data_IF_442667888279
#
_entry.id   IF_442667888279
#
_cell.length_a   1.000
_cell.length_b   1.000
_cell.length_c   1.000
_cell.angle_alpha   90.00
_cell.angle_beta   90.00
_cell.angle_gamma   90.00
#
_symmetry.space_group_name_H-M   'P 1'
#
loop_
_entity.id
_entity.type
_entity.pdbx_description
1 polymer ?
#
# COMPACT_ATOMS: atom_id res chain seq x y z
N UNK A 1 11.53 5.89 -24.66
CA UNK A 1 11.09 7.00 -24.14
C UNK A 1 11.98 7.01 -22.60
N UNK A 2 12.29 7.78 -22.16
CA UNK A 2 13.23 7.83 -20.75
C UNK A 2 11.69 7.42 -19.56
N UNK A 3 12.29 6.12 -19.38
CA UNK A 3 11.41 5.62 -18.09
C UNK A 3 11.81 6.63 -17.03
N UNK A 4 11.46 8.25 -16.92
CA UNK A 4 11.82 8.53 -15.39
C UNK A 4 10.80 8.70 -14.69
N UNK A 5 9.74 8.13 -14.60
CA UNK A 5 9.05 7.74 -14.41
C UNK A 5 8.56 6.84 -13.30
N UNK A 6 9.61 5.74 -13.63
CA UNK A 6 10.12 4.81 -12.85
C UNK A 6 11.43 4.65 -11.96
N UNK A 7 11.21 4.03 -11.02
CA UNK A 7 12.36 3.73 -9.98
C UNK A 7 12.17 2.29 -9.60
N UNK A 8 13.47 1.68 -9.09
CA UNK A 8 13.40 0.40 -8.16
C UNK A 8 13.84 0.94 -6.53
N UNK A 9 13.67 -0.14 -5.92
CA UNK A 9 14.06 0.70 -4.33
C UNK A 9 14.26 -0.85 -3.91
N UNK A 10 15.34 -1.22 -3.30
CA UNK A 10 15.46 -2.34 -2.77
C UNK A 10 14.86 -2.53 -1.46
N UNK A 11 13.83 -3.48 -1.07
CA UNK A 11 13.00 -3.76 0.32
C UNK A 11 14.40 -3.83 1.40
N UNK A 12 14.37 -2.85 1.98
CA UNK A 12 14.95 -2.60 3.19
C UNK A 12 14.00 -1.80 4.48
N UNK A 13 14.83 -1.38 5.58
CA UNK A 13 14.11 -0.80 6.70
C UNK A 13 13.80 0.83 6.58
N UNK A 14 14.68 1.17 5.31
CA UNK A 14 14.23 2.70 5.20
C UNK A 14 12.96 3.18 4.31
N UNK A 15 12.63 2.25 3.68
CA UNK A 15 11.33 2.41 3.07
C UNK A 15 10.11 2.74 4.15
N UNK A 16 10.22 2.41 5.81
CA UNK A 16 9.43 3.02 6.26
C UNK A 16 9.46 4.61 6.65
N UNK A 17 10.67 5.47 6.13
CA UNK A 17 10.74 6.61 6.12
C UNK A 17 10.43 7.26 4.47
N UNK A 18 9.77 6.46 3.92
CA UNK A 18 9.18 6.87 2.61
C UNK A 18 10.09 6.14 1.00
N UNK A 19 9.93 6.67 0.52
CA UNK A 19 10.61 6.55 -1.26
C UNK A 19 11.20 7.37 -1.55
N UNK A 20 12.56 7.39 -2.12
CA UNK A 20 13.69 8.35 -2.71
C UNK A 20 12.88 9.41 -3.52
N UNK A 21 13.34 9.97 -3.29
CA UNK A 21 12.40 11.15 -4.74
C UNK A 21 13.96 11.71 -5.38
N UNK A 22 14.85 11.95 -4.59
CA UNK A 22 16.20 11.95 -5.19
C UNK A 22 16.66 13.15 -3.96
N UNK A 23 18.01 13.70 -4.10
CA UNK A 23 19.24 14.24 -2.98
C UNK A 23 18.70 13.69 -1.38
N UNK A 24 18.71 12.58 -1.77
CA UNK A 24 18.69 11.92 0.14
C UNK A 24 17.13 12.06 0.67
N UNK A 25 15.73 12.78 -0.01
CA UNK A 25 15.06 13.27 0.59
C UNK A 25 13.90 11.86 0.25
N UNK A 26 13.67 11.28 1.00
CA UNK A 26 12.24 10.50 1.59
C UNK A 26 11.13 11.18 1.92
N UNK A 27 10.06 10.36 0.88
CA UNK A 27 8.63 10.61 1.34
C UNK A 27 7.69 9.70 0.93
N UNK A 28 6.57 10.27 1.62
CA UNK A 28 5.50 8.93 1.90
C UNK A 28 5.16 8.93 0.40
N UNK A 29 4.32 7.98 0.08
CA UNK A 29 3.77 7.49 -0.85
C UNK A 29 1.91 7.84 -1.15
N UNK A 30 1.37 8.10 -1.63
CA UNK A 30 -0.61 7.78 -1.84
C UNK A 30 -0.64 6.72 -1.74
N UNK A 31 -0.33 5.62 -2.97
CA UNK A 31 -0.77 4.38 -2.88
C UNK A 31 0.42 3.50 -2.75
N UNK A 32 0.13 2.82 -1.88
CA UNK A 32 0.86 1.04 -1.56
C UNK A 32 0.69 0.19 -2.31
N UNK A 33 1.02 -0.54 -3.11
CA UNK A 33 0.68 -1.88 -3.37
C UNK A 33 1.22 -3.26 -2.96
N UNK A 34 0.42 -3.94 -2.52
CA UNK A 34 0.87 -5.39 -1.95
C UNK A 34 0.70 -6.56 -2.81
N UNK A 35 1.31 -7.49 -3.28
CA UNK A 35 1.18 -8.75 -3.84
C UNK A 35 1.30 -9.68 -3.16
N UNK A 36 0.23 -10.53 -3.05
CA UNK A 36 0.50 -11.67 -2.11
C UNK A 36 0.21 -13.07 -2.29
N UNK A 37 0.57 -14.21 -2.58
CA UNK A 37 -0.28 -15.45 -2.89
C UNK A 37 -1.19 -15.87 -1.45
N UNK A 38 -2.13 -17.10 -2.14
CA UNK A 38 -3.38 -17.71 -1.33
C UNK A 38 -2.44 -18.51 -0.38
N UNK A 39 -1.91 -19.21 -0.09
CA UNK A 39 -0.68 -20.11 0.11
C UNK A 39 0.36 -19.43 1.28
N UNK A 40 0.60 -18.42 0.98
CA UNK A 40 2.07 -17.68 1.31
C UNK A 40 1.52 -17.50 3.09
N UNK A 41 2.40 -18.15 3.91
CA UNK A 41 2.88 -17.71 5.42
C UNK A 41 3.92 -18.75 5.81
N UNK A 42 4.92 -17.70 6.64
CA UNK A 42 4.08 -16.40 6.67
C UNK A 42 4.12 -15.24 5.42
N UNK A 43 3.96 -14.62 5.68
CA UNK A 43 3.32 -13.24 4.67
C UNK A 43 5.24 -12.93 4.36
N UNK A 44 5.71 -12.42 3.45
CA UNK A 44 7.20 -12.30 2.71
C UNK A 44 7.25 -10.64 2.23
N UNK A 45 8.20 -10.41 1.97
CA UNK A 45 8.44 -9.32 1.13
C UNK A 45 8.33 -8.01 1.79
N UNK A 46 7.88 -6.68 0.81
CA UNK A 46 7.33 -5.76 1.79
C UNK A 46 5.68 -6.07 2.82
N UNK A 47 5.07 -7.07 2.37
CA UNK A 47 3.50 -7.29 2.60
C UNK A 47 3.90 -7.99 4.03
N UNK A 48 5.28 -8.28 4.47
CA UNK A 48 5.59 -8.86 6.00
C UNK A 48 6.32 -8.03 6.71
N UNK A 49 7.00 -6.92 6.15
CA UNK A 49 7.07 -5.78 6.64
C UNK A 49 6.26 -4.99 7.27
N UNK A 50 5.20 -4.25 6.36
CA UNK A 50 4.01 -4.03 6.65
C UNK A 50 3.40 -4.27 7.77
N UNK A 51 3.21 -6.06 7.57
CA UNK A 51 2.83 -6.63 8.69
C UNK A 51 2.89 -6.67 9.79
N UNK A 52 4.28 -6.61 9.82
CA UNK A 52 4.98 -6.80 11.35
C UNK A 52 4.78 -5.08 11.86
N UNK A 53 5.36 -4.24 11.68
CA UNK A 53 5.02 -2.96 11.80
C UNK A 53 3.34 -2.45 12.41
N UNK A 54 2.62 -3.21 11.79
CA UNK A 54 1.46 -3.47 12.13
C UNK A 54 0.85 -4.21 12.89
N UNK A 55 1.60 -5.10 13.81
CA UNK A 55 1.32 -6.01 15.12
C UNK A 55 0.41 -7.29 14.21
N UNK A 56 0.82 -8.05 12.90
CA UNK A 56 -0.12 -8.64 12.68
C UNK A 56 -1.10 -8.65 11.75
N UNK A 57 -1.73 -7.36 11.69
CA UNK A 57 -2.88 -6.74 10.87
C UNK A 57 -3.33 -7.74 9.91
N UNK A 58 -2.41 -7.71 8.94
CA UNK A 58 -2.44 -8.22 7.52
C UNK A 58 -2.69 -9.62 7.54
N UNK A 59 -2.07 -10.25 8.58
CA UNK A 59 -1.96 -11.82 8.83
C UNK A 59 -3.09 -12.03 9.36
N UNK A 60 -3.55 -11.24 10.54
CA UNK A 60 -5.19 -11.20 11.49
C UNK A 60 -6.29 -11.34 9.86
N UNK A 61 -6.22 -10.59 9.12
CA UNK A 61 -7.29 -10.31 7.81
C UNK A 61 -7.06 -11.32 7.31
N UNK A 62 -6.01 -12.15 6.59
CA UNK A 62 -6.25 -13.24 6.23
C UNK A 62 -6.49 -14.63 7.33
N UNK A 63 -6.32 -14.77 7.93
CA UNK A 63 -6.44 -15.60 8.92
C UNK A 63 -8.39 -16.07 9.57
N UNK A 64 -8.89 -14.60 9.33
CA UNK A 64 -10.29 -14.20 9.50
C UNK A 64 -11.15 -15.19 8.41
N UNK A 65 -10.64 -15.00 7.23
CA UNK A 65 -11.21 -15.09 5.82
C UNK A 65 -12.02 -14.00 5.64
N UNK A 66 -11.54 -12.61 5.76
CA UNK A 66 -11.51 -11.77 5.35
C UNK A 66 -11.27 -11.29 4.12
N UNK A 67 -9.88 -11.69 3.49
CA UNK A 67 -9.54 -11.88 2.75
C UNK A 67 -8.60 -13.29 2.25
N UNK A 68 -8.62 -13.92 0.88
CA UNK A 68 -8.00 -15.00 0.93
C UNK A 68 -6.51 -15.14 0.33
N UNK A 69 -5.92 -14.15 -0.80
CA UNK A 69 -5.25 -14.29 -2.22
C UNK A 69 -5.54 -14.79 -3.01
N UNK A 70 -7.07 -14.51 -3.56
CA UNK A 70 -7.75 -15.23 -4.90
C UNK A 70 -6.84 -14.60 -5.88
N UNK A 71 -6.74 -15.35 -6.97
CA UNK A 71 -6.17 -14.34 -7.96
C UNK A 71 -6.80 -12.60 -8.76
N UNK A 72 -6.71 -11.97 -8.42
CA UNK A 72 -7.09 -10.39 -8.32
C UNK A 72 -7.97 -10.37 -7.94
N UNK A 73 -8.29 -10.54 -6.05
CA UNK A 73 -9.12 -10.45 -4.70
C UNK A 73 -7.87 -8.69 -4.65
N UNK A 74 -9.17 -8.08 -4.49
CA UNK A 74 -8.51 -6.66 -4.06
C UNK A 74 -9.16 -6.58 -2.65
N UNK A 75 -7.82 -5.84 -2.13
CA UNK A 75 -8.60 -4.90 -0.48
C UNK A 75 -7.85 -4.05 -0.74
N UNK A 76 -8.39 -2.64 -0.52
CA UNK A 76 -8.13 -1.47 0.22
C UNK A 76 -7.96 -1.25 1.71
N UNK A 77 -7.13 -0.56 1.78
CA UNK A 77 -6.74 -0.74 3.40
C UNK A 77 -6.13 0.60 3.70
N UNK A 78 -6.38 1.10 4.80
CA UNK A 78 -5.88 2.36 5.51
C UNK A 78 -4.75 2.08 5.92
N UNK A 79 -3.74 3.46 4.98
CA UNK A 79 -2.28 3.61 5.57
C UNK A 79 -2.55 4.02 7.13
N UNK A 80 -1.18 3.76 7.70
CA UNK A 80 -0.61 4.82 8.69
C UNK A 80 0.78 5.67 9.18
N UNK A 81 0.82 6.69 9.81
CA UNK A 81 1.92 7.13 9.36
C UNK A 81 3.32 6.78 9.75
N UNK A 82 3.41 6.07 10.01
CA UNK A 82 4.60 4.84 10.46
C UNK A 82 4.87 3.84 9.44
N UNK A 83 4.20 3.90 7.89
CA UNK A 83 3.81 3.27 6.92
C UNK A 83 4.56 4.07 5.58
N UNK A 84 5.13 4.02 4.76
CA UNK A 84 5.23 4.45 3.65
C UNK A 84 4.74 4.90 2.57
N UNK A 85 3.12 4.42 2.91
CA UNK A 85 1.93 4.25 1.99
C UNK A 85 1.21 5.30 3.02
N UNK A 86 0.21 6.12 2.07
CA UNK A 86 -1.09 7.17 2.81
C UNK A 86 -2.21 6.06 2.69
N UNK A 87 -2.48 4.82 2.19
CA UNK A 87 -3.47 3.97 1.68
C UNK A 87 -2.82 2.70 0.91
N UNK A 88 -2.78 1.32 1.28
CA UNK A 88 -2.65 0.22 0.75
C UNK A 88 -3.82 -0.59 -0.13
N UNK A 89 -3.23 -0.73 -1.17
CA UNK A 89 -3.96 -1.79 -1.72
C UNK A 89 -3.35 -3.28 -1.78
N UNK A 90 -4.07 -4.49 -1.19
CA UNK A 90 -3.65 -5.55 -0.98
C UNK A 90 -4.30 -6.65 -2.02
N UNK A 91 -3.33 -7.28 -2.69
CA UNK A 91 -3.63 -8.15 -4.48
C UNK A 91 -3.62 -9.56 -4.31
N UNK A 92 -4.49 -10.14 -4.40
CA UNK A 92 -4.38 -11.72 -4.30
C UNK A 92 -3.85 -12.29 -5.75
N UNK A 93 -2.82 -13.13 -5.83
CA UNK A 93 -2.08 -13.66 -6.71
C UNK A 93 -2.37 -15.22 -6.90
N UNK A 94 -3.01 -15.63 -6.14
CA UNK A 94 -4.02 -17.01 -6.00
C UNK A 94 -2.54 -17.75 -5.48
N UNK A 95 -2.73 -19.14 -5.82
CA UNK A 95 -1.70 -20.12 -5.43
C UNK A 95 -0.45 -19.89 -6.23
N UNK A 96 0.53 -20.00 -5.08
CA UNK A 96 2.25 -19.78 -5.71
C UNK A 96 2.49 -20.84 -6.32
N UNK A 97 1.94 -22.19 -6.77
CA UNK A 97 2.76 -23.23 -6.90
C UNK A 97 1.83 -22.85 -8.40
N UNK A 98 0.76 -22.45 -8.43
CA UNK A 98 0.53 -22.65 -10.11
C UNK A 98 0.50 -20.95 -10.86
N UNK A 99 1.56 -19.71 -10.23
CA UNK A 99 1.80 -19.12 -10.50
C UNK A 99 2.87 -19.46 -11.82
N UNK A 100 2.59 -19.90 -12.83
CA UNK A 100 3.57 -19.72 -13.80
C UNK A 100 3.77 -17.92 -14.61
N UNK A 101 5.22 -17.58 -15.49
CA UNK A 101 5.64 -16.62 -15.87
C UNK A 101 4.42 -15.91 -16.43
N UNK A 102 3.80 -16.63 -17.23
CA UNK A 102 2.41 -15.66 -17.90
C UNK A 102 0.91 -15.77 -17.27
N UNK A 103 0.79 -16.34 -16.03
CA UNK A 103 -0.11 -15.92 -14.94
C UNK A 103 0.47 -14.21 -14.09
N UNK A 104 1.25 -14.54 -13.87
CA UNK A 104 2.17 -13.68 -13.03
C UNK A 104 2.38 -12.67 -13.70
N UNK A 105 2.16 -11.97 -15.25
CA UNK A 105 2.00 -11.25 -16.14
C UNK A 105 0.73 -10.46 -16.63
N UNK A 106 0.15 -11.54 -16.36
CA UNK A 106 -1.64 -11.40 -16.18
C UNK A 106 -2.38 -10.88 -15.13
N UNK A 107 -1.90 -11.20 -13.90
CA UNK A 107 -1.92 -10.75 -12.51
C UNK A 107 -1.42 -9.04 -12.24
N UNK A 108 -0.27 -9.33 -12.66
CA UNK A 108 0.79 -7.94 -12.34
C UNK A 108 -0.59 -6.67 -13.44
N UNK A 109 -0.33 -7.08 -14.46
CA UNK A 109 -1.25 -6.09 -15.27
C UNK A 109 -2.42 -5.57 -14.84
N UNK A 110 -3.26 -6.43 -14.16
CA UNK A 110 -4.46 -6.75 -13.39
C UNK A 110 -4.14 -5.49 -12.33
N UNK A 111 -3.29 -5.81 -11.15
CA UNK A 111 -2.51 -4.72 -10.27
C UNK A 111 -2.76 -3.36 -10.23
N UNK A 112 -1.80 -3.24 -11.78
CA UNK A 112 -1.31 -1.91 -12.34
C UNK A 112 -3.19 -1.43 -12.79
N UNK A 113 -3.95 -1.88 -13.52
CA UNK A 113 -5.30 -1.48 -14.22
C UNK A 113 -5.89 -1.00 -12.68
N UNK A 114 -5.93 -2.08 -11.29
CA UNK A 114 -6.94 -1.99 -10.01
C UNK A 114 -5.90 -0.45 -9.67
N UNK A 115 -4.88 -0.61 -9.00
CA UNK A 115 -3.92 0.37 -8.36
C UNK A 115 -4.78 2.03 -9.24
N UNK A 116 -4.43 2.06 -10.27
CA UNK A 116 -4.41 3.30 -11.22
C UNK A 116 -6.00 3.61 -11.26
N UNK A 117 -7.02 3.02 -11.46
CA UNK A 117 -8.18 3.10 -11.30
C UNK A 117 -8.60 4.00 -9.31
N UNK A 118 -7.88 3.95 -8.73
CA UNK A 118 -7.95 4.76 -7.67
C UNK A 118 -7.11 6.30 -7.61
N UNK A 119 -7.04 6.57 -8.97
CA UNK A 119 -6.40 7.60 -9.09
C UNK A 119 -5.33 8.29 -8.31
N UNK A 120 -4.35 6.99 -7.70
CA UNK A 120 -3.22 7.70 -7.15
C UNK A 120 -1.85 9.07 -7.16
N UNK A 121 -1.93 9.61 -6.45
CA UNK A 121 -0.38 10.56 -7.02
C UNK A 121 0.68 9.74 -7.34
N UNK A 122 1.03 9.13 -6.60
CA UNK A 122 1.91 8.29 -6.68
C UNK A 122 1.95 7.01 -6.15
N UNK A 123 2.79 5.55 -6.83
CA UNK A 123 2.87 4.29 -6.41
C UNK A 123 3.75 3.94 -5.78
N UNK A 124 3.67 2.99 -4.77
CA UNK A 124 4.69 1.97 -4.26
C UNK A 124 4.24 0.45 -4.72
N UNK A 125 5.15 -0.24 -5.69
CA UNK A 125 4.41 -1.26 -6.18
C UNK A 125 5.39 -2.59 -5.31
N UNK A 126 5.17 -3.28 -4.35
CA UNK A 126 6.16 -4.29 -4.04
C UNK A 126 5.66 -5.51 -4.90
N UNK A 127 6.98 -6.40 -5.53
CA UNK A 127 6.94 -7.56 -5.90
C UNK A 127 6.67 -8.68 -5.13
N UNK A 128 6.41 -9.51 -5.27
CA UNK A 128 5.57 -10.79 -4.30
C UNK A 128 7.14 -11.04 -3.16
N UNK A 129 7.31 -11.22 -2.60
CA UNK A 129 8.46 -12.09 -1.31
C UNK A 129 8.60 -13.39 -1.83
N UNK A 130 9.93 -13.89 -1.52
CA UNK A 130 10.00 -15.43 -2.10
C UNK A 130 10.14 -15.95 -3.22
N UNK A 131 9.72 -15.10 -4.14
CA UNK A 131 10.00 -15.66 -5.51
C UNK A 131 11.67 -15.30 -6.21
N UNK A 132 11.99 -16.50 -5.72
CA UNK A 132 13.48 -17.18 -5.80
C UNK A 132 13.85 -16.91 -7.57
N UNK A 133 12.53 -17.32 -8.30
CA UNK A 133 13.03 -17.29 -9.62
C UNK A 133 12.76 -15.90 -10.34
N UNK A 134 13.67 -15.91 -10.92
CA UNK A 134 14.18 -15.13 -11.70
C UNK A 134 13.61 -14.25 -13.24
N UNK A 135 12.58 -15.18 -13.61
CA UNK A 135 11.55 -15.30 -14.84
C UNK A 135 10.59 -14.83 -14.50
N UNK A 136 9.90 -14.83 -13.17
CA UNK A 136 8.94 -14.81 -12.64
C UNK A 136 8.70 -12.96 -12.44
N UNK A 137 10.31 -12.46 -11.50
CA UNK A 137 10.20 -11.32 -11.48
C UNK A 137 10.57 -10.19 -12.51
N UNK A 138 11.16 -10.89 -13.72
CA UNK A 138 11.59 -10.05 -15.12
C UNK A 138 10.27 -9.71 -15.82
N UNK A 139 9.35 -11.05 -15.68
CA UNK A 139 7.67 -10.85 -16.21
C UNK A 139 6.97 -9.91 -15.56
N UNK A 140 7.20 -9.95 -14.27
CA UNK A 140 6.14 -9.16 -13.53
C UNK A 140 6.66 -7.55 -13.39
N UNK A 141 7.60 -7.69 -14.01
CA UNK A 141 8.39 -5.95 -13.98
C UNK A 141 7.97 -5.72 -15.90
N UNK A 142 8.03 -6.68 -16.35
CA UNK A 142 8.15 -6.29 -17.76
C UNK A 142 6.26 -5.95 -18.00
N UNK A 143 5.45 -6.75 -17.12
CA UNK A 143 4.18 -6.43 -17.36
C UNK A 143 3.59 -5.26 -16.83
N UNK A 144 4.12 -4.66 -15.34
CA UNK A 144 3.87 -3.49 -14.94
C UNK A 144 4.31 -2.64 -15.90
N UNK A 145 5.55 -2.26 -16.27
CA UNK A 145 6.36 -1.17 -16.74
C UNK A 145 5.09 -0.99 -18.26
N UNK A 146 4.72 -2.31 -19.03
CA UNK A 146 3.87 -2.45 -20.20
C UNK A 146 2.08 -1.55 -19.85
N UNK A 147 1.95 -1.82 -18.66
CA UNK A 147 0.78 -1.83 -18.44
C UNK A 147 0.68 -0.04 -17.60
N UNK A 148 1.56 0.15 -17.11
CA UNK A 148 1.54 1.64 -16.59
C UNK A 148 1.58 2.53 -18.00
N UNK A 149 2.92 2.10 -19.15
CA UNK A 149 2.78 2.93 -20.33
C UNK A 149 1.38 2.54 -21.34
N UNK A 150 0.69 1.67 -21.12
CA UNK A 150 -0.79 2.03 -21.65
C UNK A 150 -1.33 2.82 -21.25
N UNK A 151 -1.49 2.87 -19.84
CA UNK A 151 -2.36 3.81 -18.90
C UNK A 151 -1.58 5.26 -19.44
N UNK A 152 -0.44 5.42 -19.45
CA UNK A 152 0.15 6.48 -19.78
C UNK A 152 -0.60 7.58 -21.42
N UNK A 153 -0.68 6.39 -22.49
CA UNK A 153 -1.06 6.54 -23.55
C UNK A 153 -2.74 6.87 -23.90
N UNK A 154 -3.33 6.54 -22.86
CA UNK A 154 -5.13 6.23 -23.16
C UNK A 154 -5.07 7.79 -22.57
N UNK A 155 -4.16 8.29 -21.12
CA UNK A 155 -4.41 10.10 -20.55
C UNK A 155 -3.33 10.83 -21.89
N UNK A 156 -2.95 10.45 -22.50
CA UNK A 156 -2.26 11.45 -23.66
C UNK A 156 -3.43 11.31 -25.34
N UNK A 157 -3.77 10.52 -25.24
CA UNK A 157 -5.39 10.17 -26.01
C UNK A 157 -6.87 10.46 -26.20
N UNK A 158 -6.95 10.93 -24.85
CA UNK A 158 -8.31 11.46 -24.33
C UNK A 158 -7.85 13.47 -24.77
N UNK A 159 -7.91 13.65 -26.46
CA UNK A 159 -8.21 15.00 -26.10
C UNK A 159 -9.59 15.74 -25.87
N UNK A 160 -10.29 16.33 -24.86
CA UNK A 160 -10.93 17.42 -24.73
C UNK A 160 -11.84 17.14 -26.13
N UNK A 161 -13.01 16.36 -26.34
CA UNK A 161 -14.35 16.99 -27.17
C UNK A 161 -14.95 17.95 -26.55
N UNK A 162 -13.84 18.92 -27.14
CA UNK A 162 -14.92 20.53 -26.96
C UNK A 162 -16.09 20.29 -27.36
N UNK A 163 -16.68 19.97 -26.17
CA UNK A 163 -18.14 20.75 -26.29
C UNK A 163 -18.01 22.04 -27.06
N UNK A 164 -18.41 22.01 -28.14
CA UNK A 164 -18.63 23.23 -28.70
C UNK A 164 -19.90 24.05 -28.13
N UNK A 165 -19.37 25.15 -27.35
CA UNK A 165 -20.18 26.49 -26.75
C UNK A 165 -21.99 26.14 -27.79
N UNK A 166 -22.80 25.19 -27.49
CA UNK A 166 -24.20 25.43 -27.74
C UNK A 166 -24.43 26.70 -28.30
N UNK A 167 -24.24 27.29 -29.44
CA UNK A 167 -24.59 28.57 -29.83
C UNK A 167 -25.78 29.12 -29.13
N UNK A 168 -26.19 29.87 -28.17
CA UNK A 168 -27.45 30.65 -28.02
C UNK A 168 -28.38 30.54 -28.84
N UNK A 169 -29.11 30.01 -28.86
CA UNK A 169 -30.60 30.24 -29.87
C UNK A 169 -30.98 31.54 -29.31
N UNK A 170 -31.55 32.97 -29.99
CA UNK A 170 -32.03 33.70 -29.70
C UNK A 170 -32.86 33.79 -30.24
N UNK A 171 -34.84 33.43 -29.52
CA UNK A 171 -35.90 33.52 -30.76
C UNK A 171 -36.89 33.01 -29.66
N UNK A 172 -37.28 33.29 -29.07
CA UNK A 172 -38.52 34.50 -28.87
C UNK A 172 -39.73 34.00 -29.65
N UNK A 173 -40.94 34.24 -28.84
CA UNK A 173 -42.46 33.94 -29.24
C UNK A 173 -43.14 33.16 -29.97
N UNK A 174 -44.11 32.43 -29.33
CA UNK A 174 -45.37 32.63 -29.38
C UNK A 174 -45.91 31.05 -28.75
N UNK A 175 -47.09 31.05 -28.17
CA UNK A 175 -48.57 32.25 -27.79
C UNK A 175 -49.60 31.64 -27.01
N UNK A 176 -49.70 31.79 -25.77
CA UNK A 176 -51.10 31.38 -25.10
C UNK A 176 -52.08 30.29 -26.14
N UNK A 177 -52.39 29.25 -25.79
CA UNK A 177 -54.01 28.83 -25.76
C UNK A 177 -54.41 27.85 -24.53
N UNK A 178 -55.09 28.41 -23.89
CA UNK A 178 -55.33 27.03 -22.92
C UNK A 178 -56.28 26.22 -23.64
N UNK A 179 -56.80 25.20 -23.20
CA UNK A 179 -57.79 24.20 -23.04
C UNK A 179 -58.20 22.74 -21.84
N UNK A 180 -59.09 23.05 -21.51
CA UNK A 180 -60.16 22.35 -20.59
C UNK A 180 -59.58 20.78 -20.41
N UNK A 181 -59.95 20.36 -19.43
CA UNK A 181 -60.78 19.33 -18.42
C UNK A 181 -61.13 18.43 -19.79
N UNK A 182 -60.45 16.77 -19.20
CA UNK A 182 -61.88 15.86 -19.07
C UNK A 182 -61.00 14.84 -18.64
N UNK A 183 -62.05 14.24 -17.57
CA UNK A 183 -62.32 13.22 -16.50
C UNK A 183 -61.79 11.91 -17.64
N UNK A 184 -61.28 10.59 -17.75
CA UNK A 184 -61.91 9.29 -17.48
C UNK A 184 -60.98 8.60 -16.68
N UNK A 185 -62.57 7.61 -15.95
CA UNK A 185 -61.99 6.99 -14.89
C UNK A 185 -60.82 5.30 -15.66
N UNK A 186 -60.64 4.76 -14.11
CA UNK A 186 -60.33 3.27 -14.00
C UNK A 186 -59.81 2.65 -15.12
N UNK A 187 -58.50 2.06 -14.96
CA UNK A 187 -58.67 0.93 -14.55
C UNK A 187 -57.65 0.08 -13.94
N UNK A 188 -57.79 -0.99 -13.14
CA UNK A 188 -57.14 -1.82 -12.51
C UNK A 188 -55.99 -2.74 -12.79
N UNK A 189 -54.73 -2.92 -12.95
CA UNK A 189 -54.35 -4.42 -12.93
C UNK A 189 -53.36 -4.65 -12.16
N UNK A 190 -52.87 -6.09 -11.73
CA UNK A 190 -52.22 -6.79 -11.08
C UNK A 190 -50.67 -6.89 -11.12
N UNK A 191 -50.47 -7.15 -10.14
CA UNK A 191 -48.78 -8.05 -9.89
C UNK A 191 -47.59 -7.98 -10.97
N UNK A 192 -46.85 -7.04 -10.57
CA UNK A 192 -46.12 -8.69 -9.97
C UNK A 192 -44.20 -8.11 -9.22
N UNK A 193 -44.17 -9.04 -8.40
CA UNK A 193 -43.08 -8.58 -7.02
C UNK A 193 -41.51 -8.59 -8.32
N UNK A 194 -40.80 -7.44 -8.00
CA UNK A 194 -39.72 -7.28 -8.52
C UNK A 194 -38.55 -6.82 -7.47
N UNK A 195 -37.77 -7.75 -7.02
CA UNK A 195 -37.28 -8.02 -5.54
C UNK A 195 -36.41 -6.75 -5.70
N UNK A 196 -35.84 -5.29 -4.96
CA UNK A 196 -34.69 -4.86 -4.42
C UNK A 196 -33.61 -5.03 -4.20
N UNK A 197 -32.79 -4.67 -5.03
CA UNK A 197 -31.28 -4.77 -5.08
C UNK A 197 -30.18 -3.30 -4.81
N UNK A 198 -30.89 -3.14 -3.62
CA UNK A 198 -30.17 -2.02 -3.23
C UNK A 198 -29.68 -2.09 -2.00
N UNK A 199 -28.69 -2.85 -0.97
CA UNK A 199 -28.04 -3.30 -0.13
C UNK A 199 -26.95 -3.09 -0.12
N UNK A 200 -25.93 -1.98 -0.49
CA UNK A 200 -24.66 -1.62 -0.63
C UNK A 200 -23.78 -0.45 0.14
N UNK A 201 -24.52 -0.44 1.11
CA UNK A 201 -23.86 0.63 1.81
C UNK A 201 -23.29 0.27 3.02
N UNK A 202 -23.18 -0.65 3.58
CA UNK A 202 -22.59 -1.07 4.35
C UNK A 202 -20.94 -1.82 5.01
N UNK A 203 -20.90 -1.99 3.29
CA UNK A 203 -18.74 -2.51 3.35
C UNK A 203 -17.81 -1.71 3.60
N UNK A 204 -17.77 -0.25 3.43
CA UNK A 204 -17.47 0.54 3.78
C UNK A 204 -16.69 0.44 5.64
N UNK A 205 -18.06 0.40 6.06
CA UNK A 205 -17.69 0.69 8.02
C UNK A 205 -17.10 -0.30 8.07
N UNK A 206 -17.27 -1.79 7.66
CA UNK A 206 -17.54 -2.94 8.16
C UNK A 206 -15.26 -3.19 7.86
N UNK A 207 -15.18 -2.92 7.11
CA UNK A 207 -13.19 -3.21 6.02
C UNK A 207 -12.82 -1.84 7.89
N UNK A 208 -13.17 -0.62 7.79
CA UNK A 208 -12.59 0.09 8.67
C UNK A 208 -12.88 -0.24 10.20
N UNK A 209 -14.01 -0.97 10.69
CA UNK A 209 -13.96 -1.29 11.85
C UNK A 209 -13.64 -2.89 12.10
N UNK A 210 -13.37 -3.83 11.12
CA UNK A 210 -12.49 -4.89 11.14
C UNK A 210 -10.66 -4.76 11.34
N UNK A 211 -10.59 -3.77 10.74
CA UNK A 211 -8.98 -3.46 10.68
C UNK A 211 -8.85 -2.66 11.70
N UNK A 212 -9.34 -1.91 12.49
CA UNK A 212 -9.12 -1.42 13.54
C UNK A 212 -9.88 -2.42 14.84
N UNK A 213 -10.44 -3.29 14.70
CA UNK A 213 -10.46 -4.31 15.53
C UNK A 213 -8.86 -4.89 15.73
N UNK A 214 -8.77 -5.30 14.47
CA UNK A 214 -7.67 -6.53 14.31
C UNK A 214 -6.38 -5.42 15.23
N UNK A 215 -6.33 -3.90 14.89
CA UNK A 215 -5.65 -3.11 15.83
C UNK A 215 -5.85 -2.34 17.14
N UNK A 216 -7.04 -3.57 18.19
CA UNK A 216 -7.13 -2.86 19.25
C UNK A 216 -6.72 -4.29 20.16
N UNK A 217 -6.21 -5.46 19.23
CA UNK A 217 -5.59 -6.85 20.16
C UNK A 217 -4.55 -6.26 20.61
N UNK A 218 -4.15 -5.17 21.58
CA UNK A 218 -2.75 -5.09 21.88
C UNK A 218 -2.71 -6.23 23.31
N UNK A 219 -3.14 -7.25 23.24
CA UNK A 219 -2.77 -8.52 24.36
C UNK A 219 -1.66 -8.44 25.05
N UNK A 220 -2.22 -8.13 26.31
CA UNK A 220 -0.72 -8.37 27.38
C UNK A 220 -0.01 -9.18 27.06
N UNK A 221 1.66 -8.71 26.44
CA UNK A 221 2.54 -9.93 26.09
C UNK A 221 2.83 -10.50 27.23
N UNK A 222 2.76 -11.49 27.58
CA UNK A 222 3.46 -12.35 28.59
C UNK A 222 4.94 -12.72 28.43
N UNK A 223 5.61 -11.93 28.78
CA UNK A 223 6.81 -11.97 29.13
C UNK A 223 7.49 -13.10 30.04
N UNK A 224 6.78 -14.21 29.62
CA UNK A 224 7.15 -15.35 30.37
C UNK A 224 8.09 -16.85 29.81
N UNK A 225 9.93 -16.35 29.17
CA UNK A 225 10.71 -16.94 28.74
C UNK A 225 11.96 -17.27 29.67
N UNK A 226 11.52 -17.44 30.81
CA UNK A 226 12.39 -18.52 31.76
C UNK A 226 12.53 -19.42 31.82
N UNK A 227 13.41 -20.15 30.35
CA UNK A 227 13.75 -21.28 30.24
C UNK A 227 14.82 -21.46 30.71
N UNK A 228 15.46 -22.66 31.69
CA UNK A 228 16.79 -22.88 31.69
C UNK A 228 17.70 -23.27 30.65
N UNK A 229 18.81 -23.39 30.92
CA UNK A 229 19.90 -23.30 30.10
C UNK A 229 20.37 -25.19 30.09
N UNK A 230 20.40 -26.08 29.19
CA UNK A 230 20.80 -27.16 29.52
C UNK A 230 22.76 -27.10 29.87
N UNK A 231 22.35 -28.08 30.79
CA UNK A 231 23.84 -28.11 31.17
C UNK A 231 25.04 -28.62 30.70
N UNK A 232 26.21 -27.45 30.11
CA UNK A 232 27.06 -28.32 29.36
C UNK A 232 28.29 -29.24 30.76
N UNK A 233 28.10 -30.18 30.80
CA UNK A 233 29.05 -30.58 31.56
C UNK A 233 29.58 -32.52 30.67
N UNK A 234 30.78 -31.98 30.18
CA UNK A 234 31.96 -33.27 30.09
C UNK A 234 32.65 -33.47 29.03
N UNK A 235 33.34 -33.08 28.52
CA UNK A 235 35.01 -33.78 28.52
C UNK A 235 36.02 -33.05 28.78
N UNK A 236 36.85 -33.41 29.65
CA UNK A 236 38.38 -33.11 30.38
C UNK A 236 39.72 -34.25 29.67
N UNK A 237 39.90 -33.34 29.39
CA UNK A 237 41.88 -33.80 29.45
C UNK A 237 42.99 -32.48 29.29
N UNK A 238 42.99 -31.92 30.87
CA UNK A 238 44.24 -31.97 31.28
C UNK A 238 45.66 -31.68 30.32
N UNK A 239 46.29 -30.51 30.72
CA UNK A 239 47.34 -30.20 31.26
C UNK A 239 48.29 -29.01 31.74
N UNK A 240 48.62 -29.16 32.88
CA UNK A 240 49.58 -28.33 33.45
C UNK A 240 49.62 -26.58 33.77
N UNK A 241 49.42 -26.27 35.16
CA UNK A 241 49.19 -25.20 35.86
C UNK A 241 51.01 -24.70 35.80
N UNK A 242 51.94 -23.69 36.63
CA UNK A 242 51.15 -22.62 37.64
C UNK A 242 51.32 -21.31 37.44
N UNK A 243 52.07 -20.63 37.94
CA UNK A 243 50.33 -19.24 38.63
C UNK A 243 51.05 -17.89 38.82
N UNK A 244 50.32 -17.13 39.42
CA UNK A 244 50.35 -15.33 39.98
C UNK A 244 49.41 -14.64 39.38
N UNK A 245 48.67 -13.74 39.72
CA UNK A 245 48.76 -13.74 41.65
C UNK A 245 47.70 -12.60 42.15
N UNK A 246 46.89 -12.65 42.51
CA UNK A 246 46.02 -11.53 42.93
C UNK A 246 46.60 -9.94 43.34
N UNK A 247 46.39 -8.82 43.53
CA UNK A 247 44.75 -8.94 44.15
C UNK A 247 43.82 -7.58 44.41
N UNK A 248 42.41 -8.26 45.00
CA UNK A 248 41.96 -7.07 45.57
C UNK A 248 41.28 -5.56 45.43
N UNK A 249 39.97 -5.30 46.03
CA UNK A 249 39.00 -4.30 46.78
C UNK A 249 38.76 -3.49 45.15
N UNK A 250 37.15 -3.14 44.77
CA UNK A 250 36.86 -2.56 45.99
C UNK A 250 35.23 -1.91 45.63
N UNK A 251 34.23 -2.25 46.96
CA UNK A 251 32.99 -1.64 47.10
C UNK A 251 32.96 -0.54 46.95
N UNK A 252 32.05 0.01 46.69
CA UNK A 252 31.49 1.53 46.52
C UNK A 252 29.88 1.43 45.92
N UNK A 253 28.76 1.36 46.24
CA UNK A 253 28.12 2.20 47.64
C UNK A 253 27.54 3.79 47.16
N UNK A 254 26.22 4.04 47.58
CA UNK A 254 25.38 5.09 47.24
C UNK A 254 24.87 5.03 46.01
N UNK A 255 23.54 5.29 46.06
CA UNK A 255 22.21 5.59 46.93
C UNK A 255 21.89 7.07 46.20
N UNK A 256 20.51 7.01 46.22
CA UNK A 256 19.46 8.50 46.70
C UNK A 256 19.17 9.32 44.85
N UNK A 257 18.43 9.29 44.41
CA UNK A 257 17.56 10.57 44.05
C UNK A 257 16.65 10.41 42.90
N UNK A 258 15.10 10.05 43.85
CA UNK A 258 14.11 10.43 43.35
C UNK A 258 13.35 11.87 43.16
N UNK A 259 13.09 12.16 42.10
CA UNK A 259 12.31 13.58 42.07
C UNK A 259 11.45 13.65 40.70
N UNK A 260 10.47 13.19 40.65
CA UNK A 260 9.17 13.52 39.35
C UNK A 260 8.06 14.56 40.31
N UNK A 261 7.18 15.47 40.12
CA UNK A 261 7.13 16.00 38.79
C UNK A 261 7.30 17.20 39.10
N UNK A 262 6.62 18.20 37.91
CA UNK A 262 6.27 19.33 38.04
C UNK A 262 4.85 19.87 36.37
N UNK A 263 4.35 20.20 36.77
CA UNK A 263 3.08 20.26 35.74
C UNK A 263 3.04 21.98 35.71
N UNK A 264 2.97 22.36 34.56
CA UNK A 264 1.92 23.70 33.79
C UNK A 264 2.35 23.45 32.53
N UNK A 265 0.69 23.21 32.34
CA UNK A 265 -0.35 24.73 32.29
C UNK A 265 -0.10 26.02 31.94
N UNK A 266 -0.40 26.05 30.36
CA UNK A 266 -0.14 27.21 29.12
C UNK A 266 -1.33 26.94 28.53
N UNK A 267 -2.84 27.39 28.85
CA UNK A 267 -3.37 27.54 27.35
C UNK A 267 -3.72 28.84 26.53
N UNK A 268 -4.21 29.04 25.51
CA UNK A 268 -5.19 29.30 24.55
C UNK A 268 -4.07 30.58 23.58
N UNK A 269 -4.57 30.81 22.55
CA UNK A 269 -6.07 30.16 21.63
C UNK A 269 -5.48 29.99 20.59
N UNK A 270 -6.90 29.37 19.60
CA UNK A 270 -7.45 28.93 18.76
C UNK A 270 -7.62 30.59 17.49
N UNK A 271 -6.55 30.49 16.91
CA UNK A 271 -6.84 31.40 16.06
C UNK A 271 -7.14 30.65 14.33
N UNK A 272 -8.32 31.05 14.37
CA UNK A 272 -9.06 30.90 12.61
C UNK A 272 -8.38 31.58 11.97
N UNK A 273 -7.96 30.55 10.38
CA UNK A 273 -7.50 30.96 9.12
C UNK A 273 -8.65 30.29 8.54
N UNK A 274 -9.10 31.45 8.00
CA UNK A 274 -10.35 31.59 6.80
C UNK A 274 -9.39 30.84 5.69
N UNK A 275 -10.22 29.35 5.31
CA UNK A 275 -11.14 29.56 4.53
C UNK A 275 -10.87 30.49 2.79
N UNK A 276 -9.96 30.76 2.30
CA UNK A 276 -10.10 31.37 1.02
C UNK A 276 -8.62 30.66 0.17
N UNK A 277 -8.63 29.18 -0.18
CA UNK A 277 -7.68 28.43 -1.39
C UNK A 277 -8.60 27.62 -1.84
N UNK A 278 -9.65 27.86 -2.23
CA UNK A 278 -10.38 27.05 -3.12
C UNK A 278 -10.00 27.67 -4.99
N UNK A 279 -8.61 27.66 -5.26
CA UNK A 279 -8.43 27.66 -6.07
C UNK A 279 -8.96 26.47 -7.25
N UNK A 280 -9.93 26.82 -8.13
CA UNK A 280 -9.56 26.68 -9.29
C UNK A 280 -9.05 25.36 -9.73
N UNK A 281 -9.74 24.02 -9.99
CA UNK A 281 -9.53 22.92 -10.39
C UNK A 281 -9.51 23.46 -11.88
N UNK A 282 -8.59 24.05 -12.64
CA UNK A 282 -8.53 23.49 -14.00
C UNK A 282 -7.38 22.49 -14.33
N UNK A 283 -8.44 21.82 -15.35
CA UNK A 283 -8.11 20.33 -15.22
C UNK A 283 -6.47 20.57 -15.99
N UNK A 284 -5.47 20.09 -14.46
CA UNK A 284 -4.29 20.31 -14.69
C UNK A 284 -4.24 18.65 -15.79
N UNK A 285 -3.47 18.80 -16.67
CA UNK A 285 -3.09 17.80 -17.45
C UNK A 285 -2.63 16.52 -16.81
N UNK A 286 -3.03 14.98 -16.53
CA UNK A 286 -2.46 14.45 -16.11
C UNK A 286 -1.31 13.78 -16.16
N UNK A 287 -1.27 14.19 -14.84
CA UNK A 287 0.70 13.88 -14.94
C UNK A 287 0.87 12.09 -14.65
N UNK A 288 1.95 11.83 -15.25
CA UNK A 288 2.78 10.74 -15.00
C UNK A 288 3.15 10.48 -13.30
N UNK A 289 2.00 9.30 -13.06
CA UNK A 289 1.66 8.97 -11.71
C UNK A 289 3.25 7.98 -11.60
N UNK A 290 3.71 8.74 -10.73
CA UNK A 290 5.37 8.19 -10.68
C UNK A 290 5.18 6.61 -9.91
N UNK A 291 6.56 5.31 -10.60
CA UNK A 291 6.38 4.36 -9.92
C UNK A 291 7.43 4.12 -9.11
N UNK A 292 7.47 3.57 -8.02
CA UNK A 292 8.36 3.05 -7.16
C UNK A 292 8.35 1.51 -7.33
N UNK A 293 9.19 0.91 -7.81
CA UNK A 293 9.02 -0.84 -7.84
C UNK A 293 10.15 -1.09 -6.48
N UNK A 294 9.33 -1.81 -5.13
CA UNK A 294 10.06 -2.03 -4.28
C UNK A 294 10.23 -4.04 -5.10
N UNK A 295 11.74 -4.09 -4.69
CA UNK A 295 12.08 -5.97 -5.09
C UNK A 295 13.20 -6.14 -3.69
N UNK A 296 13.35 -7.13 -3.60
CA UNK A 296 14.44 -7.72 -2.82
C UNK A 296 16.01 -7.55 -3.43
N UNK A 297 16.63 -7.25 -2.42
CA UNK A 297 17.81 -6.47 -2.44
C UNK A 297 18.93 -7.31 -3.78
N UNK A 298 18.31 -8.53 -3.62
CA UNK A 298 19.16 -9.69 -4.65
C UNK A 298 18.23 -9.56 -6.34
N UNK A 299 17.68 -8.53 -6.12
CA UNK A 299 16.77 -8.97 -7.54
C UNK A 299 16.76 -7.22 -7.94
N UNK A 300 16.69 -6.31 -7.31
CA UNK A 300 16.88 -4.81 -7.27
C UNK A 300 17.97 -4.57 -7.84
N UNK A 301 19.04 -4.65 -7.96
CA UNK A 301 20.26 -4.56 -8.97
C UNK A 301 20.22 -5.07 -9.95
N UNK A 302 19.62 -6.12 -10.70
CA UNK A 302 19.23 -6.61 -11.35
C UNK A 302 17.70 -6.38 -12.04
N UNK A 303 16.79 -6.12 -12.15
CA UNK A 303 15.94 -4.94 -12.33
C UNK A 303 16.57 -3.98 -12.83
N UNK A 304 16.97 -2.99 -12.32
CA UNK A 304 17.94 -2.07 -12.88
C UNK A 304 18.45 -1.80 -13.85
N UNK A 305 19.09 -2.93 -14.08
CA UNK A 305 20.13 -2.95 -15.31
C UNK A 305 19.21 -3.52 -16.25
N UNK A 306 17.60 -4.35 -16.06
CA UNK A 306 16.92 -5.06 -16.96
C UNK A 306 16.66 -3.35 -17.87
N UNK A 307 16.06 -2.23 -16.78
CA UNK A 307 15.46 -1.35 -17.31
C UNK A 307 16.34 -0.17 -18.14
N UNK A 308 17.61 0.20 -17.15
CA UNK A 308 18.10 0.62 -18.23
C UNK A 308 18.88 0.28 -19.47
N UNK A 309 18.84 -1.20 -19.53
CA UNK A 309 19.80 -1.68 -20.31
C UNK A 309 21.37 -2.07 -20.03
N UNK A 310 22.04 -3.00 -21.25
CA UNK A 310 23.44 -3.07 -20.93
C UNK A 310 23.41 -1.51 -20.79
N UNK A 311 25.42 -1.12 -20.11
CA UNK A 311 25.90 -0.27 -20.10
C UNK A 311 26.55 -0.28 -21.79
N UNK A 312 25.96 0.79 -21.74
CA UNK A 312 26.47 1.20 -23.40
C UNK A 312 27.85 1.60 -23.09
N UNK A 313 28.56 0.25 -23.76
CA UNK A 313 30.17 0.64 -23.61
C UNK A 313 30.64 2.29 -24.49
N UNK A 314 31.17 2.87 -23.34
CA UNK A 314 31.68 4.06 -23.66
C UNK A 314 32.62 3.79 -25.01
N UNK A 315 32.34 4.20 -26.16
CA UNK A 315 33.08 4.68 -26.98
C UNK A 315 34.25 4.91 -26.91
N UNK A 316 35.55 4.49 -26.88
CA UNK A 316 36.45 5.23 -26.48
C UNK A 316 37.27 5.87 -27.79
#
# INVERSE_FOLDING_TARGET
MSRAWLRIEALGRALFDGVDVGEGVRRRVDLGVLLHCEDERPLRGLAALVDWRCSGALSGLLRSGFCTGEPGESVLLPGRRDLPAERWLLFGMGRQDALDPARAKALAERAVACALRLRPRDVLLALPGGNEERELAEAMLSAIVAAHEAALRELEVEPHEAVAPDEADPGDAHDDDAHDDDAHDDDAHDDEAASDPHASADASASVDSAFAAALRDEGPHDDDDDRPEPDRRGVAAAHDAPPEGGPTVAHAGADEGASTPASADDGAPHAGSSSADARSHAAARPRPCPLWLVADGRHAGRLRRFIEGPPRAAEE
#
